data_IF_712970470911
#
_entry.id   IF_712970470911
#
_cell.length_a   1.000
_cell.length_b   1.000
_cell.length_c   1.000
_cell.angle_alpha   90.00
_cell.angle_beta   90.00
_cell.angle_gamma   90.00
#
_symmetry.space_group_name_H-M   'P 1'
#
loop_
_entity.id
_entity.type
_entity.pdbx_description
1 polymer ?
#
# COMPACT_ATOMS: atom_id res chain seq x y z
N UNK A 1 12.03 5.71 -3.73
CA UNK A 1 13.83 6.22 -3.04
C UNK A 1 13.72 5.50 -1.72
N UNK A 2 14.78 5.19 -2.19
CA UNK A 2 15.56 4.25 -1.37
C UNK A 2 15.57 4.74 0.39
N UNK A 3 15.94 5.59 0.57
CA UNK A 3 15.88 6.46 1.69
C UNK A 3 15.06 7.00 2.44
N UNK A 4 13.64 7.34 1.89
CA UNK A 4 11.94 7.26 2.17
C UNK A 4 11.87 5.64 2.30
N UNK A 5 11.86 4.97 1.73
CA UNK A 5 11.22 3.76 1.90
C UNK A 5 12.26 3.03 3.43
N UNK A 6 13.77 2.76 3.58
CA UNK A 6 14.46 2.57 4.78
C UNK A 6 14.06 3.13 6.10
N UNK A 7 13.60 4.50 6.03
CA UNK A 7 13.48 5.00 6.90
C UNK A 7 11.78 4.71 7.56
N UNK A 8 11.04 4.62 6.69
CA UNK A 8 9.48 4.73 6.63
C UNK A 8 9.17 2.84 7.29
N UNK A 9 9.95 1.94 6.67
CA UNK A 9 9.81 0.10 7.23
C UNK A 9 10.57 0.50 8.76
N UNK A 10 11.74 1.45 8.92
CA UNK A 10 11.91 0.87 10.33
C UNK A 10 11.15 1.85 11.85
N UNK A 11 10.77 3.10 11.05
CA UNK A 11 9.69 3.76 11.92
C UNK A 11 8.42 2.64 12.25
N UNK A 12 7.88 2.20 11.19
CA UNK A 12 6.73 0.91 11.31
C UNK A 12 7.06 -0.13 12.42
N UNK A 13 8.56 -0.27 12.52
CA UNK A 13 9.15 -1.41 13.28
C UNK A 13 9.00 -1.32 14.79
N UNK A 14 10.16 0.09 14.92
CA UNK A 14 9.76 0.64 15.92
C UNK A 14 8.68 1.11 17.00
N UNK A 15 7.60 1.63 15.94
CA UNK A 15 6.08 1.66 16.62
C UNK A 15 5.36 0.40 16.72
N UNK A 16 6.07 -0.68 16.17
CA UNK A 16 5.34 -2.30 16.19
C UNK A 16 5.86 -2.83 17.53
N UNK A 17 6.89 -2.49 17.81
CA UNK A 17 7.88 -2.59 19.72
C UNK A 17 7.00 -2.12 20.52
N UNK A 18 6.94 -0.64 20.65
CA UNK A 18 6.40 -0.07 21.40
C UNK A 18 4.98 -0.23 21.87
N UNK A 19 4.12 -0.58 21.04
CA UNK A 19 3.16 -1.42 20.80
C UNK A 19 2.93 -2.36 21.26
N UNK A 20 4.02 -3.38 21.41
CA UNK A 20 3.76 -4.78 21.07
C UNK A 20 3.20 -5.27 20.51
N UNK A 21 2.97 -5.19 19.39
CA UNK A 21 1.90 -5.57 18.17
C UNK A 21 2.43 -6.81 18.06
N UNK A 22 1.21 -7.75 18.13
CA UNK A 22 1.33 -9.42 17.72
C UNK A 22 1.08 -9.11 15.95
N UNK A 23 2.32 -9.61 15.47
CA UNK A 23 2.23 -9.93 13.70
C UNK A 23 1.47 -11.22 13.15
N UNK A 24 1.08 -12.28 14.05
CA UNK A 24 0.10 -12.89 14.56
C UNK A 24 1.27 -13.95 14.03
N UNK A 25 0.23 -15.57 13.16
CA UNK A 25 0.98 -16.66 12.78
C UNK A 25 1.22 -16.96 11.67
N UNK A 26 2.65 -17.22 11.42
CA UNK A 26 3.53 -17.62 10.17
C UNK A 26 2.41 -18.83 8.99
N UNK A 27 2.58 -18.29 7.91
CA UNK A 27 1.52 -18.53 6.81
C UNK A 27 2.80 -19.97 6.16
N UNK A 28 2.75 -20.86 6.11
CA UNK A 28 4.09 -21.41 5.44
C UNK A 28 3.86 -22.18 4.13
N UNK A 29 2.58 -22.34 3.89
CA UNK A 29 1.89 -22.56 2.89
C UNK A 29 2.32 -21.41 1.66
N UNK A 30 2.26 -21.90 0.28
CA UNK A 30 2.29 -20.87 -1.01
C UNK A 30 0.54 -20.43 -0.88
N UNK A 31 0.49 -18.92 -0.70
CA UNK A 31 -0.82 -18.61 -0.54
C UNK A 31 -1.01 -17.39 -2.13
N UNK A 32 -0.14 -18.13 -3.29
CA UNK A 32 -0.94 -17.94 -4.49
C UNK A 32 -1.95 -18.91 -4.69
N UNK A 33 -1.86 -20.72 -3.90
CA UNK A 33 -2.79 -21.48 -4.21
C UNK A 33 -3.82 -21.06 -3.22
N UNK A 34 -4.06 -20.46 -2.61
CA UNK A 34 -5.38 -20.28 -1.85
C UNK A 34 -6.63 -19.99 -2.47
N UNK A 35 -7.35 -20.15 -1.99
CA UNK A 35 -8.81 -19.23 -2.92
C UNK A 35 -8.79 -18.05 -2.01
N UNK A 36 -9.55 -16.87 -2.19
CA UNK A 36 -9.59 -16.04 -1.34
C UNK A 36 -10.90 -16.50 -0.26
N UNK A 37 -11.46 -16.92 0.01
CA UNK A 37 -12.22 -17.52 1.29
C UNK A 37 -10.97 -17.98 2.28
N UNK A 38 -10.17 -18.86 1.76
CA UNK A 38 -8.74 -19.44 2.63
C UNK A 38 -7.98 -18.22 3.21
N UNK A 39 -8.03 -17.54 2.73
CA UNK A 39 -7.11 -15.95 2.88
C UNK A 39 -8.11 -15.37 4.16
N UNK A 40 -8.93 -15.34 3.63
CA UNK A 40 -10.29 -14.73 4.77
C UNK A 40 -9.73 -15.15 6.05
N UNK A 41 -10.35 -16.84 5.91
CA UNK A 41 -10.45 -17.46 6.89
C UNK A 41 -9.23 -17.25 7.70
N UNK A 42 -7.95 -17.38 6.87
CA UNK A 42 -6.38 -17.26 7.67
C UNK A 42 -6.53 -16.15 8.09
N UNK A 43 -7.09 -14.68 8.24
CA UNK A 43 -6.33 -13.42 8.60
C UNK A 43 -5.47 -12.66 7.72
N UNK A 44 -5.12 -13.55 6.21
CA UNK A 44 -4.41 -13.00 5.19
C UNK A 44 -4.74 -11.52 4.73
N UNK A 45 -4.65 -10.66 4.58
CA UNK A 45 -4.66 -9.52 4.25
C UNK A 45 -3.60 -8.71 2.82
N UNK A 46 -4.59 -8.06 1.95
CA UNK A 46 -3.89 -8.17 0.83
C UNK A 46 -3.07 -6.46 0.78
N UNK A 47 -2.33 -6.35 -0.10
CA UNK A 47 -2.11 -5.15 -0.03
C UNK A 47 -2.54 -4.45 -0.91
N UNK A 48 -2.10 -3.05 -0.80
CA UNK A 48 -3.34 -1.86 -2.00
C UNK A 48 -2.55 -2.54 -3.46
N UNK A 49 -4.47 -2.68 -4.28
CA UNK A 49 -4.48 -3.31 -5.63
C UNK A 49 -3.53 -2.05 -6.34
N UNK A 50 -3.59 -0.53 -5.94
CA UNK A 50 -2.71 0.49 -6.98
C UNK A 50 -2.39 1.46 -5.76
N UNK A 51 -1.52 2.27 -6.61
CA UNK A 51 -1.10 3.58 -6.17
C UNK A 51 -1.62 4.36 -4.75
N UNK A 52 -3.19 4.18 -5.58
CA UNK A 52 -4.26 5.58 -5.30
C UNK A 52 -4.62 4.83 -3.97
N UNK A 53 -5.06 3.70 -3.85
CA UNK A 53 -5.35 2.60 -2.46
C UNK A 53 -4.20 2.85 -1.42
N UNK A 54 -2.86 2.60 -2.03
CA UNK A 54 -1.85 2.84 -1.16
C UNK A 54 -1.60 4.11 -0.64
N UNK A 55 -2.32 5.37 -1.06
CA UNK A 55 -2.34 6.82 -0.71
C UNK A 55 -3.07 7.00 0.62
N UNK A 56 -4.76 6.20 0.34
CA UNK A 56 -5.61 6.11 1.43
C UNK A 56 -4.72 5.52 2.13
N UNK A 57 -4.92 4.43 2.42
CA UNK A 57 -4.00 4.04 3.45
C UNK A 57 -2.70 4.67 4.64
N UNK A 58 -2.09 5.46 3.72
CA UNK A 58 -0.79 5.99 4.32
C UNK A 58 -1.68 7.35 4.58
N UNK A 59 -2.84 8.13 4.26
CA UNK A 59 -3.20 8.83 4.65
C UNK A 59 -4.28 8.54 6.18
N UNK A 60 -4.65 7.44 6.13
CA UNK A 60 -5.48 7.46 7.56
C UNK A 60 -4.26 6.79 8.40
N UNK A 61 -3.77 6.27 8.39
CA UNK A 61 -2.32 5.96 9.23
C UNK A 61 -1.05 6.25 8.87
N UNK A 62 -0.18 7.79 9.00
CA UNK A 62 0.36 8.55 9.20
C UNK A 62 1.22 8.29 10.29
N UNK A 63 0.65 8.05 11.88
CA UNK A 63 1.10 9.16 13.10
C UNK A 63 2.55 8.01 13.09
N UNK A 64 2.44 6.68 12.85
CA UNK A 64 4.10 6.05 13.02
C UNK A 64 5.26 6.80 11.77
N UNK A 65 5.01 7.78 11.57
CA UNK A 65 5.94 8.41 10.12
C UNK A 65 6.30 9.74 11.12
N UNK A 66 5.55 10.39 12.02
CA UNK A 66 5.58 11.49 12.53
C UNK A 66 7.21 11.66 13.74
N UNK A 67 7.79 10.70 14.28
CA UNK A 67 9.42 10.91 14.69
C UNK A 67 10.43 11.20 13.47
N UNK A 68 10.13 11.13 12.41
CA UNK A 68 10.87 10.77 10.93
C UNK A 68 10.66 11.91 10.08
N UNK A 69 9.32 12.30 9.87
CA UNK A 69 8.74 13.04 9.09
C UNK A 69 8.04 14.15 9.33
N UNK A 70 7.64 15.58 9.49
CA UNK A 70 6.85 16.21 9.12
C UNK A 70 5.64 15.81 8.41
N UNK A 71 4.37 16.29 8.80
CA UNK A 71 3.26 16.13 8.59
C UNK A 71 3.41 16.58 7.14
N UNK A 72 3.73 17.61 6.76
CA UNK A 72 3.91 18.68 4.86
C UNK A 72 4.51 17.60 4.38
N UNK A 73 5.61 16.71 4.77
CA UNK A 73 6.32 16.04 3.81
C UNK A 73 5.72 14.70 3.28
N UNK A 74 4.63 14.32 4.46
CA UNK A 74 3.83 13.52 4.06
C UNK A 74 2.78 13.73 3.47
N UNK A 75 2.63 15.20 3.46
CA UNK A 75 1.27 15.83 2.58
C UNK A 75 1.78 15.75 1.48
N UNK A 76 3.02 16.29 1.12
CA UNK A 76 3.63 16.41 -0.49
C UNK A 76 4.04 15.09 -0.76
N UNK A 77 4.44 13.69 -0.28
CA UNK A 77 4.50 12.96 -0.77
C UNK A 77 3.23 12.14 -1.27
N UNK A 78 1.65 12.50 -0.27
CA UNK A 78 0.64 12.27 -0.87
C UNK A 78 0.28 12.49 -2.43
N UNK A 79 0.34 14.22 -1.67
CA UNK A 79 -0.31 15.51 -3.58
C UNK A 79 0.74 15.00 -4.56
N UNK A 80 2.10 14.57 -4.59
CA UNK A 80 2.96 13.96 -5.59
C UNK A 80 2.13 12.22 -6.34
N UNK A 81 2.02 11.70 -5.35
CA UNK A 81 1.58 10.09 -5.62
C UNK A 81 0.39 9.97 -6.36
N UNK A 82 -0.53 11.27 -5.59
CA UNK A 82 -2.24 11.24 -6.03
C UNK A 82 -1.96 12.27 -7.56
N UNK A 83 -1.35 12.73 -7.98
CA UNK A 83 -0.69 13.23 -9.43
C UNK A 83 -0.45 12.15 -10.06
N UNK A 84 0.35 11.20 -9.93
CA UNK A 84 1.21 10.76 -10.39
C UNK A 84 -0.36 9.48 -10.99
N UNK A 85 -0.80 8.78 -10.27
CA UNK A 85 -1.83 7.74 -10.27
C UNK A 85 -2.87 8.60 -11.19
N UNK A 86 -3.37 10.21 -10.92
CA UNK A 86 -4.84 10.26 -11.98
C UNK A 86 -4.09 10.45 -13.04
N UNK A 87 -2.43 11.28 -13.46
CA UNK A 87 -2.00 10.69 -14.91
C UNK A 87 -1.78 9.50 -15.59
N UNK A 88 -1.95 8.32 -15.11
CA UNK A 88 -1.92 6.92 -15.34
C UNK A 88 -3.59 6.91 -15.49
N UNK A 89 -4.23 7.03 -15.05
CA UNK A 89 -5.77 6.46 -14.83
C UNK A 89 -6.60 7.03 -15.64
N UNK A 90 -6.39 8.44 -16.13
CA UNK A 90 -7.26 9.01 -17.02
C UNK A 90 -6.79 8.91 -18.32
N UNK A 91 -5.40 7.82 -18.78
CA UNK A 91 -5.08 7.85 -19.89
C UNK A 91 -5.34 6.16 -20.44
N UNK A 92 -5.84 6.33 -21.48
CA UNK A 92 -6.44 4.82 -22.52
C UNK A 92 -5.16 3.80 -22.11
N UNK A 93 -5.58 2.86 -21.81
CA UNK A 93 -4.40 1.70 -21.99
C UNK A 93 -4.45 1.21 -23.49
N UNK A 94 -3.82 0.52 -24.24
CA UNK A 94 -3.53 -0.18 -25.74
C UNK A 94 -4.60 -1.60 -25.91
N UNK A 95 -4.88 -1.98 -24.21
CA UNK A 95 -5.59 -3.49 -23.99
C UNK A 95 -7.08 -2.71 -24.07
N UNK A 96 -7.45 -1.48 -23.84
CA UNK A 96 -8.85 -1.59 -23.43
C UNK A 96 -9.54 -1.28 -25.22
N UNK A 97 -8.41 -0.71 -25.71
CA UNK A 97 -8.57 -0.74 -27.95
C UNK A 97 -8.86 -2.55 -28.12
N UNK A 98 -8.20 -3.17 -27.62
CA UNK A 98 -8.89 -4.75 -28.53
C UNK A 98 -10.14 -5.04 -27.32
N UNK A 99 -10.35 -4.41 -26.57
CA UNK A 99 -11.63 -4.85 -25.51
C UNK A 99 -12.74 -4.58 -26.20
N UNK A 100 -12.58 -2.76 -26.55
CA UNK A 100 -14.22 -1.87 -27.01
C UNK A 100 -14.07 -1.72 -28.05
N UNK A 101 -12.66 -1.37 -28.99
CA UNK A 101 -13.21 -0.87 -30.18
C UNK A 101 -13.73 -1.59 -31.64
N UNK A 102 -14.32 -3.05 -31.75
CA UNK A 102 -15.42 -3.62 -32.16
C UNK A 102 -16.38 -3.93 -31.58
N UNK A 103 -17.24 -3.11 -30.40
CA UNK A 103 -18.40 -2.86 -30.19
C UNK A 103 -19.31 -2.58 -30.41
#
# INVERSE_FOLDING_TARGET
NPYLVFSAVLAAGLDGIKKKTDPGDPVLENIYHMTKEERAKRGIKTVPANLGEALDELESDRKFLNPIYSNDVIDKIIEIGRKDHREISIRPHPHEFYLYFDV
#
